data_IF_741681406711
#
_entry.id   IF_741681406711
#
_cell.length_a   1.000
_cell.length_b   1.000
_cell.length_c   1.000
_cell.angle_alpha   90.00
_cell.angle_beta   90.00
_cell.angle_gamma   90.00
#
_symmetry.space_group_name_H-M   'P 1'
#
loop_
_entity.id
_entity.type
_entity.pdbx_description
1 polymer ?
#
# COMPACT_ATOMS: atom_id res chain seq x y z
N UNK A 1 -2.87 -5.85 1.84
CA UNK A 1 -2.56 -7.16 2.02
C UNK A 1 -2.89 -8.51 1.52
N UNK A 2 -3.96 -8.47 1.01
CA UNK A 2 -4.06 -9.62 -0.01
C UNK A 2 -3.30 -9.52 -1.30
N UNK A 3 -2.74 -8.37 -2.02
CA UNK A 3 -1.77 -8.71 -3.14
C UNK A 3 -0.41 -9.45 -2.48
N UNK A 4 -0.38 -8.88 -1.26
CA UNK A 4 1.29 -9.60 -0.83
C UNK A 4 1.16 -11.33 -0.79
N UNK A 5 -0.03 -11.78 -0.27
CA UNK A 5 -0.45 -12.75 0.33
C UNK A 5 -0.16 -13.59 -1.19
N UNK A 6 -1.25 -12.95 -1.87
CA UNK A 6 -1.60 -13.90 -3.26
C UNK A 6 -0.17 -13.54 -4.00
N UNK A 7 1.29 -12.93 -4.02
CA UNK A 7 2.41 -12.58 -4.86
C UNK A 7 3.39 -14.38 -3.72
N UNK A 8 3.20 -14.13 -2.48
CA UNK A 8 3.40 -15.24 -1.51
C UNK A 8 3.05 -16.58 -2.39
N UNK A 9 1.68 -17.01 -2.30
CA UNK A 9 1.14 -18.58 -2.80
C UNK A 9 1.28 -18.01 -4.03
N UNK A 10 1.53 -17.07 -5.17
CA UNK A 10 1.99 -17.48 -6.37
C UNK A 10 3.68 -18.02 -6.73
N UNK A 11 4.62 -17.09 -5.87
CA UNK A 11 5.52 -17.28 -5.82
C UNK A 11 5.90 -19.24 -5.15
N UNK A 12 5.16 -19.94 -3.79
CA UNK A 12 5.73 -21.35 -3.47
C UNK A 12 5.46 -21.69 -4.53
N UNK A 13 4.08 -21.98 -5.46
CA UNK A 13 3.48 -22.75 -6.49
C UNK A 13 4.56 -22.36 -7.56
N UNK A 14 5.30 -21.38 -8.27
CA UNK A 14 5.59 -20.99 -9.39
C UNK A 14 6.73 -20.69 -9.52
N UNK A 15 7.58 -20.33 -8.33
CA UNK A 15 9.28 -20.26 -8.60
C UNK A 15 10.48 -20.55 -7.55
N UNK A 16 11.58 -21.28 -7.87
CA UNK A 16 12.12 -21.92 -7.13
C UNK A 16 13.67 -21.55 -7.02
N UNK A 17 13.89 -20.57 -7.99
CA UNK A 17 14.75 -19.91 -7.71
C UNK A 17 15.42 -19.25 -6.52
N UNK A 18 16.90 -18.97 -5.84
CA UNK A 18 17.76 -18.44 -4.63
C UNK A 18 17.57 -16.34 -4.34
N UNK A 19 17.57 -15.89 -5.41
CA UNK A 19 16.95 -14.54 -5.40
C UNK A 19 15.60 -14.12 -4.63
N UNK A 20 15.75 -13.07 -4.25
CA UNK A 20 14.40 -11.97 -4.10
C UNK A 20 13.86 -11.78 -5.04
N UNK A 21 12.48 -11.63 -4.54
CA UNK A 21 11.22 -11.19 -5.51
C UNK A 21 10.83 -10.00 -4.45
N UNK A 22 10.67 -8.64 -5.24
CA UNK A 22 10.35 -7.50 -4.60
C UNK A 22 8.63 -7.55 -4.65
N UNK A 23 7.71 -6.95 -3.72
CA UNK A 23 6.62 -7.41 -3.55
C UNK A 23 6.10 -5.79 -3.48
N UNK A 24 5.27 -5.62 -4.75
CA UNK A 24 5.02 -3.92 -4.41
C UNK A 24 4.20 -3.52 -5.94
N UNK A 25 3.91 -2.35 -6.14
CA UNK A 25 2.86 -1.96 -7.17
C UNK A 25 3.57 -1.18 -8.18
N UNK A 26 5.31 -0.72 -7.90
CA UNK A 26 5.83 0.01 -9.05
C UNK A 26 5.29 1.29 -8.61
N UNK A 27 4.52 1.94 -8.66
CA UNK A 27 3.61 2.83 -8.28
C UNK A 27 4.14 4.00 -7.23
N UNK A 28 4.23 4.90 -6.95
CA UNK A 28 4.35 6.03 -5.91
C UNK A 28 3.64 7.19 -5.90
N UNK A 29 3.44 7.83 -4.83
CA UNK A 29 2.83 9.01 -4.67
C UNK A 29 3.50 10.16 -3.25
N UNK A 30 3.29 11.34 -3.62
CA UNK A 30 3.56 12.17 -2.28
C UNK A 30 3.24 12.03 -1.29
N UNK A 31 3.35 12.39 -0.50
CA UNK A 31 2.91 12.04 1.07
C UNK A 31 1.09 13.15 0.95
N UNK A 32 1.27 14.09 0.08
CA UNK A 32 0.42 15.05 0.04
C UNK A 32 -0.35 14.33 -0.52
N UNK A 33 -0.47 13.81 -1.96
CA UNK A 33 -1.51 12.52 -2.48
C UNK A 33 -1.83 12.02 -1.23
N UNK A 34 -1.14 11.13 -0.78
CA UNK A 34 -1.30 10.19 0.36
C UNK A 34 -2.45 10.43 1.04
N UNK A 35 -2.09 11.65 1.75
CA UNK A 35 -3.25 12.18 3.05
C UNK A 35 -4.33 13.11 2.41
N UNK A 36 -4.50 13.45 0.90
CA UNK A 36 -5.76 14.22 -0.17
C UNK A 36 -6.77 12.57 0.04
N UNK A 37 -6.16 11.59 -0.68
CA UNK A 37 -6.48 10.34 -0.91
C UNK A 37 -7.20 9.47 -0.11
N UNK A 38 -6.60 9.46 1.40
CA UNK A 38 -7.25 9.19 3.11
C UNK A 38 -8.15 9.92 3.62
N UNK A 39 -8.31 11.48 3.25
CA UNK A 39 -9.44 12.11 3.75
C UNK A 39 -10.61 12.46 2.90
N UNK A 40 -10.45 11.94 1.81
CA UNK A 40 -11.18 11.81 1.01
C UNK A 40 -12.23 10.56 0.98
N UNK A 41 -11.25 9.41 1.10
CA UNK A 41 -11.62 8.36 1.51
C UNK A 41 -12.97 7.93 2.95
N UNK A 42 -12.22 8.67 3.85
CA UNK A 42 -12.22 8.79 5.09
C UNK A 42 -13.52 9.92 5.50
N UNK A 43 -14.14 10.86 4.24
CA UNK A 43 -15.06 11.69 4.56
C UNK A 43 -14.55 12.96 5.24
N UNK A 44 -13.67 12.91 5.80
CA UNK A 44 -12.72 14.51 6.39
C UNK A 44 -13.09 15.66 5.54
N UNK A 45 -13.38 16.70 5.83
CA UNK A 45 -13.43 18.15 5.33
C UNK A 45 -13.47 18.99 6.15
N UNK A 46 -12.26 18.90 7.01
CA UNK A 46 -11.25 19.89 7.58
C UNK A 46 -10.43 20.16 6.84
N UNK A 47 -9.47 21.05 7.84
CA UNK A 47 -8.54 21.62 7.37
C UNK A 47 -6.72 20.77 7.52
N UNK A 48 -6.12 20.59 6.36
CA UNK A 48 -4.88 19.78 6.54
C UNK A 48 -4.06 20.50 6.64
N UNK A 49 -2.87 20.72 7.80
CA UNK A 49 -2.01 21.59 8.28
C UNK A 49 -0.33 21.00 7.89
N UNK A 50 0.74 21.54 7.54
CA UNK A 50 2.00 20.85 7.00
C UNK A 50 2.85 21.71 8.32
N UNK A 51 3.60 20.47 9.17
CA UNK A 51 4.16 21.26 10.32
C UNK A 51 5.71 20.75 9.46
N UNK A 52 6.32 22.38 9.15
CA UNK A 52 7.42 22.38 8.49
C UNK A 52 8.68 22.28 8.98
N UNK A 53 8.36 22.04 10.49
CA UNK A 53 9.55 22.65 11.72
C UNK A 53 10.13 20.88 11.89
N UNK A 54 8.84 20.04 11.90
CA UNK A 54 9.70 18.47 11.35
C UNK A 54 10.31 17.77 10.51
N UNK A 55 11.59 17.36 10.22
CA UNK A 55 12.50 16.69 9.59
C UNK A 55 11.47 15.60 8.44
N UNK A 56 11.50 16.19 7.08
CA UNK A 56 11.10 14.97 6.23
C UNK A 56 12.33 13.50 6.25
N UNK A 57 11.45 12.44 5.72
CA UNK A 57 12.08 10.95 5.85
C UNK A 57 13.11 11.17 4.69
N UNK A 58 13.42 9.66 3.72
CA UNK A 58 14.13 9.71 2.25
C UNK A 58 13.06 10.30 1.87
N UNK A 59 13.42 11.18 0.28
CA UNK A 59 12.61 11.87 -0.09
C UNK A 59 11.48 10.58 -1.57
N UNK A 60 12.59 9.79 -1.58
CA UNK A 60 11.97 8.29 -2.50
C UNK A 60 12.25 7.14 -1.95
N UNK A 61 11.01 6.37 -1.47
CA UNK A 61 10.78 4.95 -1.69
C UNK A 61 10.40 4.43 -2.26
N UNK A 62 10.61 3.87 -3.96
CA UNK A 62 9.84 2.94 -4.55
C UNK A 62 11.02 1.70 -4.82
N UNK A 63 9.95 0.44 -5.18
CA UNK A 63 10.39 -0.45 -5.15
C UNK A 63 10.33 -1.20 -6.96
N UNK A 64 11.76 -1.57 -7.34
CA UNK A 64 11.53 -2.18 -8.45
C UNK A 64 11.19 -3.49 -8.45
N UNK A 65 10.03 -3.42 -9.50
CA UNK A 65 8.50 -4.34 -9.27
C UNK A 65 8.87 -5.59 -10.49
N UNK A 66 9.69 -5.47 -11.51
CA UNK A 66 10.04 -6.05 -12.76
C UNK A 66 10.38 -7.42 -13.29
N UNK A 67 11.13 -7.97 -11.42
CA UNK A 67 11.12 -9.19 -11.45
C UNK A 67 9.64 -10.08 -11.03
N UNK A 68 9.07 -9.70 -10.60
CA UNK A 68 7.52 -10.18 -10.48
C UNK A 68 6.85 -10.23 -11.58
N UNK A 69 6.79 -9.27 -12.36
CA UNK A 69 5.82 -8.69 -13.60
C UNK A 69 6.61 -9.91 -14.31
N UNK A 70 7.76 -9.94 -14.52
CA UNK A 70 8.11 -11.16 -15.36
C UNK A 70 7.72 -12.31 -15.40
N UNK A 71 7.62 -12.41 -14.31
CA UNK A 71 7.15 -14.05 -13.34
C UNK A 71 5.90 -14.15 -13.94
N UNK A 72 4.92 -12.68 -14.64
CA UNK A 72 3.68 -13.19 -14.69
C UNK A 72 2.53 -12.78 -13.59
N UNK A 73 3.57 -12.41 -12.37
CA UNK A 73 2.67 -11.97 -11.38
C UNK A 73 2.32 -9.78 -11.36
N UNK A 74 1.12 -9.74 -10.82
CA UNK A 74 0.89 -7.95 -11.24
C UNK A 74 -0.20 -7.77 -10.17
N UNK A 75 -0.09 -7.15 -9.10
CA UNK A 75 -0.81 -6.50 -8.17
C UNK A 75 -2.42 -6.06 -9.00
N UNK A 76 -3.25 -6.08 -8.07
CA UNK A 76 -4.58 -5.87 -8.56
C UNK A 76 -5.14 -4.90 -7.45
N UNK A 77 -5.12 -4.50 -6.30
CA UNK A 77 -5.75 -3.78 -5.83
C UNK A 77 -5.16 -2.15 -6.00
N UNK A 78 -5.74 -1.36 -6.77
CA UNK A 78 -5.35 -0.33 -6.69
C UNK A 78 -5.42 0.80 -5.16
N UNK A 79 -4.58 1.51 -4.81
CA UNK A 79 -4.48 2.27 -3.44
C UNK A 79 -6.22 2.72 -2.65
N UNK A 80 -6.51 3.55 -3.78
CA UNK A 80 -7.57 3.73 -3.25
C UNK A 80 -8.92 2.73 -2.60
N UNK A 81 -8.97 1.71 -3.74
CA UNK A 81 -9.49 0.64 -2.78
C UNK A 81 -8.99 -0.25 -1.95
N UNK A 82 -7.63 -0.33 -1.77
CA UNK A 82 -7.04 -0.79 -0.47
C UNK A 82 -7.44 0.14 0.26
N UNK A 83 -7.18 1.25 0.67
CA UNK A 83 -7.56 2.51 1.47
C UNK A 83 -8.98 2.28 1.93
N UNK A 84 -9.74 2.42 1.30
CA UNK A 84 -11.46 1.99 1.16
C UNK A 84 -11.81 0.76 2.27
N UNK A 85 -10.89 -0.01 2.10
CA UNK A 85 -11.16 -1.48 2.20
C UNK A 85 -10.77 -1.96 3.73
N UNK A 86 -9.69 -1.08 4.03
CA UNK A 86 -9.01 -0.80 5.62
C UNK A 86 -9.88 -0.05 6.73
N UNK A 87 -10.34 0.94 5.86
CA UNK A 87 -11.00 2.02 6.69
C UNK A 87 -12.58 1.61 6.56
N UNK A 88 -13.39 0.15 5.57
CA UNK A 88 -14.10 -0.43 6.44
C UNK A 88 -13.84 -2.01 7.17
N UNK A 89 -12.83 -2.14 6.77
CA UNK A 89 -12.38 -3.23 8.07
C UNK A 89 -12.41 -2.43 9.41
N UNK A 90 -11.35 -1.36 9.77
CA UNK A 90 -11.32 -0.58 10.96
C UNK A 90 -12.93 -0.25 11.72
N UNK A 91 -14.00 0.24 10.86
CA UNK A 91 -14.85 0.36 11.44
C UNK A 91 -15.89 -0.16 11.90
N UNK A 92 -15.94 -1.93 11.09
CA UNK A 92 -16.33 -3.03 11.48
C UNK A 92 -15.67 -3.92 12.25
N UNK A 93 -14.79 -3.58 12.52
CA UNK A 93 -13.85 -5.07 13.17
C UNK A 93 -13.91 -4.40 14.49
N UNK A 94 -14.47 -5.35 15.62
CA UNK A 94 -14.18 -4.86 16.88
C UNK A 94 -13.10 -4.74 18.00
N UNK A 95 -12.39 -5.81 17.34
CA UNK A 95 -11.03 -6.07 17.51
C UNK A 95 -10.26 -5.49 17.73
N UNK A 96 -10.23 -4.43 16.75
CA UNK A 96 -9.18 -3.30 16.11
C UNK A 96 -9.57 -1.51 16.91
N UNK A 97 -10.96 -1.62 17.60
CA UNK A 97 -11.18 -0.34 18.17
C UNK A 97 -10.91 -0.46 19.75
N UNK A 98 -10.44 -1.47 20.38
CA UNK A 98 -9.98 -1.64 21.40
C UNK A 98 -8.01 -1.64 21.63
N UNK A 99 -7.42 -1.16 20.38
CA UNK A 99 -6.14 -1.27 20.85
C UNK A 99 -5.34 0.40 20.62
#
# INVERSE_FOLDING_TARGET
>A
MDDLANLCVFLMNNYSGDETVNAGTGKELTIKELTELVAKVVGFTGEIKWDTSKPNGTPRKLLDVSKAESLGWKYKTELEDGIRLAYEDFLHNPMRAER
#
